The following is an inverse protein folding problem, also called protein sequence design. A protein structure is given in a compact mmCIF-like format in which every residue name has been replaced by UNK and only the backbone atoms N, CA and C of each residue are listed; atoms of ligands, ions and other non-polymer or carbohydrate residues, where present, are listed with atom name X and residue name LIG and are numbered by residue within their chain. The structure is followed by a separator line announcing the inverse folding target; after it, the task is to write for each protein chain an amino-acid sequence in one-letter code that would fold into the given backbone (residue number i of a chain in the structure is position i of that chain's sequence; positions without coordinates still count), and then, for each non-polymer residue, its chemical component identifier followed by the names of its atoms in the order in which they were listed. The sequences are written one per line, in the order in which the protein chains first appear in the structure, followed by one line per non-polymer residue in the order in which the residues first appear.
data_IF_525029334876
#
_entry.id   IF_525029334876
#
_cell.length_a   1.000
_cell.length_b   1.000
_cell.length_c   1.000
_cell.angle_alpha   90.00
_cell.angle_beta   90.00
_cell.angle_gamma   90.00
#
_symmetry.space_group_name_H-M   'P 1'
#
loop_
_entity.id
_entity.type
_entity.pdbx_description
1 polymer ?
#
# COMPACT_ATOMS: atom_id res chain seq x y z
N UNK A 1 -26.51 -54.67 40.79
CA UNK A 1 -27.18 -53.39 40.69
C UNK A 1 -25.51 -53.02 39.67
N UNK A 2 -25.33 -53.12 38.35
CA UNK A 2 -23.99 -52.41 38.03
C UNK A 2 -24.49 -50.67 37.37
N UNK A 3 -23.89 -50.04 37.74
CA UNK A 3 -23.97 -48.95 37.17
C UNK A 3 -23.07 -48.49 36.31
N UNK A 4 -23.64 -48.12 34.97
CA UNK A 4 -23.25 -47.97 33.70
C UNK A 4 -22.44 -46.42 33.83
N UNK A 5 -21.08 -46.38 33.53
CA UNK A 5 -21.14 -44.57 33.10
C UNK A 5 -21.06 -44.27 31.62
N UNK A 6 -21.35 -43.60 31.66
CA UNK A 6 -21.98 -43.04 30.10
C UNK A 6 -20.38 -41.93 29.91
N UNK A 7 -19.20 -42.47 28.81
CA UNK A 7 -18.33 -42.06 28.60
C UNK A 7 -18.38 -40.39 27.81
N UNK A 8 -18.39 -39.46 28.31
CA UNK A 8 -18.46 -38.27 27.57
C UNK A 8 -17.42 -37.92 26.47
N UNK A 9 -18.08 -37.81 25.29
CA UNK A 9 -17.38 -37.59 23.91
C UNK A 9 -16.87 -36.27 24.13
N UNK A 10 -15.71 -35.91 24.19
CA UNK A 10 -14.86 -34.50 24.10
C UNK A 10 -15.01 -34.09 22.38
N UNK A 11 -15.80 -33.25 22.26
CA UNK A 11 -16.08 -32.98 21.08
C UNK A 11 -14.63 -31.66 20.89
N UNK A 12 -13.46 -32.06 19.95
CA UNK A 12 -12.44 -31.01 19.56
C UNK A 12 -12.76 -29.90 18.66
N UNK A 13 -13.09 -28.55 19.39
CA UNK A 13 -13.08 -27.54 18.86
C UNK A 13 -11.89 -27.18 17.80
N UNK A 14 -12.22 -27.09 16.77
CA UNK A 14 -11.40 -26.76 15.70
C UNK A 14 -10.72 -25.24 16.02
N UNK A 15 -9.06 -25.50 16.46
CA UNK A 15 -8.20 -24.27 16.75
C UNK A 15 -7.90 -24.14 15.43
N UNK A 16 -9.17 -22.05 14.77
CA UNK A 16 -8.53 -21.91 14.01
C UNK A 16 -7.40 -20.68 14.38
N UNK A 17 -6.13 -21.63 13.52
CA UNK A 17 -4.98 -21.21 13.34
C UNK A 17 -4.88 -19.68 12.60
N UNK A 18 -4.84 -18.94 13.15
CA UNK A 18 -4.77 -17.14 13.06
C UNK A 18 -3.63 -17.12 11.97
N UNK A 19 -3.84 -17.11 10.74
CA UNK A 19 -2.90 -17.04 9.52
C UNK A 19 -2.31 -15.77 9.90
N UNK A 20 -0.91 -15.84 10.58
CA UNK A 20 -0.03 -14.28 10.80
C UNK A 20 0.32 -14.11 9.70
N UNK A 21 0.24 -12.36 9.63
CA UNK A 21 0.68 -11.77 8.83
C UNK A 21 2.51 -11.93 8.07
N UNK A 22 2.60 -12.29 7.50
CA UNK A 22 3.98 -12.58 6.92
C UNK A 22 4.56 -11.11 6.01
N UNK A 23 5.42 -10.49 6.52
CA UNK A 23 6.45 -9.24 5.71
C UNK A 23 7.45 -9.70 5.47
N UNK A 24 7.73 -9.20 3.93
CA UNK A 24 9.15 -9.70 3.80
C UNK A 24 10.01 -8.56 2.65
N UNK A 25 10.90 -8.14 2.29
CA UNK A 25 11.66 -7.71 1.12
C UNK A 25 11.38 -8.23 -0.44
N UNK A 26 10.45 -7.52 -0.90
CA UNK A 26 10.73 -8.10 -2.35
C UNK A 26 11.98 -7.74 -3.08
N UNK A 27 12.28 -8.77 -3.45
CA UNK A 27 13.13 -9.07 -4.46
C UNK A 27 13.28 -9.03 -6.44
N UNK A 28 13.21 -8.99 -7.60
CA UNK A 28 13.26 -9.07 -8.89
C UNK A 28 12.72 -10.21 -8.98
N UNK A 29 12.89 -11.08 -8.43
CA UNK A 29 11.91 -11.85 -8.55
C UNK A 29 10.15 -11.82 -8.54
N UNK A 30 9.92 -10.63 -7.82
CA UNK A 30 8.77 -10.25 -7.08
C UNK A 30 7.66 -9.29 -8.12
N UNK A 31 8.33 -8.61 -9.24
CA UNK A 31 8.63 -7.56 -10.53
C UNK A 31 7.10 -7.40 -10.72
N UNK A 32 6.63 -8.66 -10.88
CA UNK A 32 5.10 -8.42 -11.77
C UNK A 32 4.20 -8.84 -10.34
N UNK A 33 4.43 -9.60 -9.25
CA UNK A 33 3.70 -9.25 -7.78
C UNK A 33 3.60 -7.77 -7.21
N UNK A 34 4.78 -7.27 -7.65
CA UNK A 34 5.07 -5.64 -6.88
C UNK A 34 3.57 -5.06 -8.27
N UNK A 35 3.49 -5.27 -9.40
CA UNK A 35 3.15 -4.42 -10.58
C UNK A 35 1.31 -4.63 -10.12
N UNK A 36 1.16 -5.74 -10.01
CA UNK A 36 -0.48 -6.15 -9.69
C UNK A 36 -0.93 -5.67 -8.61
N UNK A 37 -0.06 -5.26 -7.38
CA UNK A 37 -0.38 -4.75 -6.10
C UNK A 37 -0.57 -3.28 -6.17
N UNK A 38 0.09 -2.59 -7.13
CA UNK A 38 0.09 -1.38 -7.61
C UNK A 38 -0.87 -0.73 -8.70
N UNK A 39 -1.32 -1.81 -9.46
CA UNK A 39 -2.47 -1.35 -10.88
C UNK A 39 -3.71 -1.37 -9.95
N UNK A 40 -3.81 -2.74 -8.36
CA UNK A 40 -5.29 -2.57 -7.77
C UNK A 40 -5.08 -1.46 -7.30
N UNK A 41 -3.63 -0.93 -6.71
CA UNK A 41 -3.76 0.61 -5.78
C UNK A 41 -4.21 1.67 -6.39
N UNK A 42 -3.40 1.65 -7.77
CA UNK A 42 -4.32 2.85 -8.64
C UNK A 42 -5.96 3.08 -9.01
N UNK A 43 -6.00 1.64 -9.40
CA UNK A 43 -7.98 1.74 -9.43
C UNK A 43 -8.16 1.58 -8.94
N UNK A 44 -8.19 1.72 -7.37
CA UNK A 44 -8.50 2.48 -6.10
C UNK A 44 -8.37 3.68 -5.87
N UNK A 45 -7.46 4.19 -6.26
CA UNK A 45 -7.76 5.61 -5.58
C UNK A 45 -7.68 6.16 -7.09
N UNK A 46 -8.53 6.04 -8.44
CA UNK A 46 -8.97 6.34 -9.50
C UNK A 46 -10.52 6.44 -9.59
N UNK A 47 -11.20 5.14 -8.66
CA UNK A 47 -12.43 5.29 -8.18
C UNK A 47 -13.18 6.25 -6.90
N UNK A 48 -12.21 6.65 -6.13
CA UNK A 48 -12.20 7.68 -5.09
C UNK A 48 -12.40 8.83 -5.43
N UNK A 49 -11.32 9.18 -6.23
CA UNK A 49 -11.26 10.83 -7.03
C UNK A 49 -12.74 10.79 -7.92
N UNK A 50 -13.34 10.00 -8.55
CA UNK A 50 -14.67 9.95 -9.31
C UNK A 50 -15.98 10.01 -8.30
N UNK A 51 -15.70 9.75 -7.24
CA UNK A 51 -16.50 9.23 -5.98
C UNK A 51 -17.04 10.87 -5.27
N UNK A 52 -15.85 11.90 -5.48
CA UNK A 52 -16.30 13.10 -4.98
C UNK A 52 -16.94 13.88 -6.46
N UNK A 53 -17.80 14.43 -5.70
CA UNK A 53 -19.16 15.00 -6.44
C UNK A 53 -18.05 16.14 -7.24
N UNK A 54 -18.31 16.51 -8.40
CA UNK A 54 -17.96 17.54 -8.77
C UNK A 54 -17.98 18.69 -8.52
N UNK A 55 -17.19 20.08 -7.66
CA UNK A 55 -17.22 20.98 -7.58
C UNK A 55 -18.13 21.44 -8.90
N UNK A 56 -19.16 22.80 -8.88
CA UNK A 56 -19.68 23.41 -9.85
C UNK A 56 -18.89 24.10 -10.44
N UNK A 57 -18.29 23.88 -11.48
CA UNK A 57 -17.65 24.60 -12.53
C UNK A 57 -17.89 24.24 -13.78
N UNK A 58 -18.61 25.02 -14.12
CA UNK A 58 -18.61 26.14 -16.03
C UNK A 58 -17.87 24.74 -16.63
N UNK A 59 -18.79 24.17 -17.69
CA UNK A 59 -18.84 23.69 -19.06
C UNK A 59 -17.82 22.46 -19.26
N UNK A 60 -18.57 21.41 -20.24
CA UNK A 60 -18.13 20.42 -20.56
C UNK A 60 -16.98 20.23 -21.83
N UNK A 61 -16.48 18.84 -21.59
CA UNK A 61 -15.53 18.70 -22.74
C UNK A 61 -15.99 16.77 -22.39
N UNK A 62 -16.56 16.55 -23.51
CA UNK A 62 -17.09 14.87 -23.98
C UNK A 62 -15.62 14.37 -24.02
N UNK A 63 -15.21 13.32 -23.35
CA UNK A 63 -14.73 11.92 -23.49
C UNK A 63 -14.60 10.86 -22.97
N UNK A 64 -15.60 9.90 -24.20
CA UNK A 64 -16.07 8.79 -24.23
C UNK A 64 -15.10 7.98 -23.86
N UNK A 65 -15.32 7.12 -22.12
CA UNK A 65 -14.77 6.41 -21.98
C UNK A 65 -14.76 4.57 -22.93
N UNK A 66 -13.62 4.73 -23.76
CA UNK A 66 -13.51 3.45 -24.60
C UNK A 66 -13.25 2.13 -23.20
N UNK A 67 -13.99 1.14 -23.19
CA UNK A 67 -13.72 -0.03 -22.65
C UNK A 67 -13.07 -0.56 -22.84
N UNK A 68 -11.53 -0.62 -22.38
CA UNK A 68 -10.53 -1.59 -23.14
C UNK A 68 -10.25 -2.95 -22.55
N UNK A 69 -10.70 -3.72 -23.23
CA UNK A 69 -10.41 -5.40 -23.75
C UNK A 69 -9.47 -5.65 -22.48
N UNK A 70 -9.29 -6.86 -22.02
CA UNK A 70 -8.78 -7.27 -21.07
C UNK A 70 -7.62 -8.11 -21.85
N UNK A 71 -7.76 -8.92 -22.68
CA UNK A 71 -6.82 -9.64 -23.03
C UNK A 71 -5.69 -9.57 -23.67
N UNK A 72 -5.49 -8.08 -24.54
CA UNK A 72 -3.70 -8.02 -25.30
C UNK A 72 -2.80 -7.01 -24.21
N UNK A 73 -2.78 -7.24 -22.75
CA UNK A 73 -2.20 -6.08 -22.36
C UNK A 73 -0.46 -6.54 -21.89
N UNK A 74 -0.20 -7.40 -22.24
CA UNK A 74 1.19 -8.19 -21.74
C UNK A 74 2.65 -7.32 -22.87
N UNK A 75 2.06 -6.25 -23.54
CA UNK A 75 3.43 -6.22 -24.51
C UNK A 75 3.20 -4.60 -25.16
N UNK A 76 2.75 -3.85 -24.32
CA UNK A 76 2.20 -2.22 -24.18
C UNK A 76 3.55 -1.54 -23.83
N UNK A 77 4.18 -0.54 -24.80
CA UNK A 77 5.18 0.05 -23.89
C UNK A 77 4.99 0.65 -22.72
N UNK A 78 4.01 1.01 -21.98
CA UNK A 78 3.66 1.43 -21.06
C UNK A 78 3.97 0.14 -19.85
N UNK A 79 3.60 -1.01 -19.94
CA UNK A 79 4.05 -1.91 -19.24
C UNK A 79 5.42 -2.19 -19.62
N UNK A 80 6.16 -2.26 -20.55
CA UNK A 80 7.61 -2.55 -20.40
C UNK A 80 8.06 -1.47 -19.39
N UNK A 81 7.70 -0.10 -19.58
CA UNK A 81 8.56 0.39 -18.75
C UNK A 81 8.29 0.86 -17.56
N UNK A 82 7.14 0.48 -16.99
CA UNK A 82 6.20 -0.16 -15.37
C UNK A 82 7.39 -1.07 -14.78
N UNK A 83 7.51 -2.26 -15.61
CA UNK A 83 8.45 -3.33 -15.41
C UNK A 83 9.79 -2.84 -14.59
N UNK A 84 10.58 -2.23 -16.38
CA UNK A 84 11.73 -1.67 -15.87
C UNK A 84 11.97 -0.80 -14.68
N UNK A 85 11.62 -0.32 -14.21
CA UNK A 85 10.86 0.87 -13.32
C UNK A 85 11.04 0.47 -12.06
N UNK A 86 10.27 -0.77 -12.02
CA UNK A 86 9.78 -1.81 -10.46
C UNK A 86 11.56 -2.44 -10.54
N UNK A 87 11.60 -3.38 -11.48
CA UNK A 87 13.17 -3.81 -11.69
C UNK A 87 14.16 -2.75 -10.93
N UNK A 88 14.44 -1.84 -11.46
CA UNK A 88 15.03 -0.71 -10.90
C UNK A 88 15.16 -0.49 -9.52
N UNK A 89 13.99 -0.04 -9.03
CA UNK A 89 13.57 -0.31 -7.78
C UNK A 89 14.00 -1.19 -6.73
N UNK A 90 13.57 -2.40 -7.33
CA UNK A 90 14.06 -3.73 -6.51
C UNK A 90 15.95 -4.00 -6.57
N UNK A 91 16.45 -3.18 -7.43
CA UNK A 91 17.77 -3.35 -7.53
C UNK A 91 18.54 -2.44 -6.79
N UNK A 92 18.10 -1.79 -5.99
CA UNK A 92 18.84 -0.45 -4.76
C UNK A 92 18.67 -0.35 -3.83
N UNK A 93 19.48 -0.33 -2.84
CA UNK A 93 19.42 -0.31 -1.35
C UNK A 93 19.22 0.91 -1.09
N UNK A 94 18.78 2.24 -1.60
CA UNK A 94 18.24 3.10 -1.30
C UNK A 94 17.18 3.29 -0.97
N UNK A 95 16.15 2.55 -1.32
CA UNK A 95 14.73 1.80 -0.80
C UNK A 95 14.57 0.44 -0.54
N UNK A 96 13.26 0.51 -0.14
CA UNK A 96 12.71 -1.13 0.11
C UNK A 96 11.59 -1.13 -0.49
N UNK A 97 11.04 -2.38 -0.69
CA UNK A 97 9.84 -2.40 -1.37
C UNK A 97 8.92 -3.77 0.06
N UNK A 98 8.46 -3.87 0.56
CA UNK A 98 7.87 -4.78 1.27
C UNK A 98 6.76 -5.62 0.57
N UNK A 99 6.33 -6.66 0.79
CA UNK A 99 5.50 -7.45 0.33
C UNK A 99 4.73 -8.23 1.57
N UNK A 100 3.53 -8.25 2.34
CA UNK A 100 2.74 -9.25 3.02
C UNK A 100 1.89 -10.45 2.28
N UNK A 101 1.84 -11.31 2.99
CA UNK A 101 1.35 -12.03 2.70
C UNK A 101 0.37 -12.88 3.65
N UNK A 102 -0.60 -12.90 3.94
CA UNK A 102 -1.60 -14.11 4.85
C UNK A 102 -1.81 -15.55 4.34
N UNK A 103 -1.10 -16.38 4.33
CA UNK A 103 -1.13 -18.05 3.72
C UNK A 103 0.07 -17.56 2.39
N UNK A 104 -0.49 -18.20 1.64
CA UNK A 104 0.04 -17.77 0.24
C UNK A 104 -0.88 -16.84 -1.23
N UNK A 105 -1.53 -15.98 0.18
CA UNK A 105 -1.97 -14.64 -0.66
C UNK A 105 -1.38 -13.63 -0.53
N UNK A 106 -0.70 -12.93 -1.71
CA UNK A 106 -0.23 -11.61 -1.54
C UNK A 106 -1.35 -10.50 -1.50
N UNK A 107 -1.54 -10.09 -0.24
CA UNK A 107 -2.42 -9.01 0.30
C UNK A 107 -1.84 -7.24 0.36
N UNK A 108 -0.68 -7.52 0.90
CA UNK A 108 0.24 -5.91 1.14
C UNK A 108 1.02 -5.42 0.28
N UNK A 109 1.36 -4.60 -0.02
CA UNK A 109 2.76 -4.15 -0.52
C UNK A 109 2.88 -2.24 -0.01
N UNK A 110 4.22 -2.14 0.55
CA UNK A 110 4.52 -1.53 1.15
C UNK A 110 5.80 -0.63 0.49
N UNK A 111 6.25 0.58 -0.05
CA UNK A 111 7.29 0.79 -0.19
C UNK A 111 8.25 2.06 0.39
N UNK A 112 9.16 1.74 1.32
CA UNK A 112 10.08 3.16 1.62
C UNK A 112 11.74 3.63 1.02
N UNK A 113 11.60 4.72 1.08
CA UNK A 113 12.82 5.17 0.43
C UNK A 113 13.14 6.36 1.26
N UNK A 114 14.86 6.10 1.22
CA UNK A 114 15.31 7.28 2.08
C UNK A 114 15.36 8.69 1.44
N UNK A 115 15.17 9.79 1.96
CA UNK A 115 14.89 11.08 1.28
C UNK A 115 15.88 11.57 2.19
N UNK A 116 16.02 13.25 1.84
CA UNK A 116 16.78 13.91 2.45
C UNK A 116 16.12 15.45 2.41
N UNK A 117 15.75 15.69 3.36
CA UNK A 117 15.39 17.54 3.06
C UNK A 117 16.99 18.14 2.42
N UNK A 118 16.60 19.35 1.78
CA UNK A 118 17.38 20.33 0.94
C UNK A 118 18.34 20.96 1.99
N UNK A 119 18.49 20.79 2.80
CA UNK A 119 19.58 21.42 3.88
C UNK A 119 18.84 23.08 4.01
N UNK A 120 18.00 23.44 3.97
CA UNK A 120 17.76 24.60 4.04
C UNK A 120 17.03 25.22 6.09
N UNK A 121 16.05 23.99 6.49
CA UNK A 121 15.93 24.09 7.60
C UNK A 121 15.91 22.89 8.47
N UNK A 122 16.17 21.71 7.45
CA UNK A 122 16.90 20.12 8.47
C UNK A 122 17.42 19.71 7.91
N UNK A 123 18.67 19.37 8.13
CA UNK A 123 19.46 18.31 7.59
C UNK A 123 19.37 17.00 7.74
N UNK A 124 18.20 16.44 8.25
CA UNK A 124 17.85 14.97 7.95
C UNK A 124 17.44 14.18 7.24
N UNK A 125 17.89 12.68 7.16
CA UNK A 125 17.39 11.87 6.42
C UNK A 125 16.22 11.14 6.74
N UNK A 126 15.12 11.43 6.17
CA UNK A 126 13.70 10.40 6.87
C UNK A 126 13.59 9.65 5.64
N UNK A 127 12.47 8.50 5.93
CA UNK A 127 12.15 6.92 5.38
C UNK A 127 10.44 7.84 4.75
N UNK A 128 10.43 8.20 3.76
CA UNK A 128 9.02 7.90 2.74
C UNK A 128 8.19 6.96 2.44
N UNK A 129 6.93 6.96 2.81
CA UNK A 129 6.05 5.97 2.76
C UNK A 129 5.64 6.04 1.71
N UNK A 130 5.70 4.72 0.55
CA UNK A 130 5.06 5.38 -0.78
C UNK A 130 4.47 3.55 -1.19
N UNK A 131 3.41 3.97 -2.17
CA UNK A 131 2.65 2.43 -2.76
C UNK A 131 2.12 2.11 -1.76
N UNK A 132 1.58 2.66 -0.62
CA UNK A 132 0.89 2.08 0.56
C UNK A 132 -0.40 1.08 0.03
N UNK A 133 -0.37 -0.13 -0.29
CA UNK A 133 -1.92 -0.62 -0.60
C UNK A 133 -2.17 -2.53 -0.08
N UNK A 134 -3.09 -2.19 0.92
CA UNK A 134 -3.83 -3.33 1.54
C UNK A 134 -5.16 -3.52 0.95
N UNK A 135 -4.83 -4.97 -0.29
CA UNK A 135 -6.41 -5.61 -0.26
C UNK A 135 -7.57 -4.95 0.44
N UNK A 136 -8.72 -5.23 -0.35
CA UNK A 136 -9.85 -4.42 0.56
C UNK A 136 -10.44 -5.20 1.64
N UNK A 137 -10.59 -6.71 1.27
CA UNK A 137 -10.82 -7.92 1.96
C UNK A 137 -10.07 -7.95 3.23
N UNK A 138 -8.55 -7.70 2.95
CA UNK A 138 -7.50 -8.32 4.13
C UNK A 138 -7.53 -6.29 5.07
N UNK A 139 -7.98 -5.64 4.89
CA UNK A 139 -8.01 -4.29 5.80
C UNK A 139 -8.36 -4.75 7.39
N UNK A 140 -7.97 -4.04 8.52
CA UNK A 140 -8.05 -4.32 9.82
C UNK A 140 -7.53 -5.28 10.25
N UNK A 141 -7.37 -6.22 9.78
CA UNK A 141 -6.32 -7.17 9.94
C UNK A 141 -4.83 -7.14 10.35
N UNK A 142 -4.71 -6.02 10.46
CA UNK A 142 -3.05 -5.72 11.12
C UNK A 142 -2.28 -5.94 10.01
N UNK A 143 -2.21 -5.99 8.59
CA UNK A 143 -1.54 -6.29 7.66
C UNK A 143 -0.64 -4.67 7.40
N UNK A 144 -1.14 -3.53 7.42
CA UNK A 144 -0.41 -2.27 7.57
C UNK A 144 0.51 -2.28 8.60
N UNK A 145 -0.01 -2.21 9.65
CA UNK A 145 0.83 -2.19 10.73
C UNK A 145 2.22 -2.99 10.26
N UNK A 146 2.20 -4.22 10.27
CA UNK A 146 3.25 -5.21 10.39
C UNK A 146 3.86 -4.75 9.17
N UNK A 147 3.51 -4.30 7.44
CA UNK A 147 4.61 -3.40 6.94
C UNK A 147 4.74 -2.02 7.58
N UNK A 148 4.53 -1.30 8.04
CA UNK A 148 4.89 -0.11 8.69
C UNK A 148 6.02 -0.94 9.69
N UNK A 149 5.93 -1.58 10.38
CA UNK A 149 6.86 -2.03 11.98
C UNK A 149 8.08 -2.56 10.40
N UNK A 150 7.83 -3.05 9.27
CA UNK A 150 8.91 -4.03 8.80
C UNK A 150 10.13 -2.46 8.23
N UNK A 151 9.30 -1.20 7.80
CA UNK A 151 9.34 -0.61 7.20
C UNK A 151 10.57 0.69 8.31
N UNK A 152 9.79 0.38 9.23
CA UNK A 152 10.37 1.32 10.33
C UNK A 152 11.72 0.38 10.74
N UNK A 153 12.16 -0.53 11.32
CA UNK A 153 12.83 -1.45 11.32
C UNK A 153 14.34 -1.69 10.28
N UNK A 154 13.43 -1.22 9.27
CA UNK A 154 14.31 -0.66 8.08
C UNK A 154 14.90 0.38 8.06
N UNK A 155 14.60 1.12 8.45
CA UNK A 155 14.56 3.28 8.55
C UNK A 155 16.45 3.05 10.11
N UNK A 156 15.54 2.26 10.65
CA UNK A 156 16.23 2.32 11.99
C UNK A 156 17.66 2.10 11.82
N UNK A 157 17.28 0.50 10.98
CA UNK A 157 18.60 0.15 10.59
C UNK A 157 20.14 0.60 9.48
N UNK A 158 19.38 1.85 9.00
CA UNK A 158 20.47 3.14 8.56
C UNK A 158 20.22 4.44 9.28
N UNK A 159 20.08 4.16 10.63
CA UNK A 159 20.25 5.62 11.28
C UNK A 159 19.20 6.55 11.31
N UNK A 160 17.95 6.15 10.41
CA UNK A 160 16.92 7.01 9.94
C UNK A 160 15.78 6.80 11.09
N UNK A 161 15.66 8.26 11.60
CA UNK A 161 14.49 7.98 12.85
C UNK A 161 13.36 8.81 12.46
N UNK A 162 12.93 9.21 11.34
CA UNK A 162 12.21 9.95 10.92
C UNK A 162 11.27 8.97 9.87
N UNK A 163 10.03 8.83 9.70
CA UNK A 163 9.14 8.67 8.29
C UNK A 163 7.85 9.37 8.19
N UNK A 164 8.33 9.37 7.31
CA UNK A 164 6.72 10.71 6.68
C UNK A 164 5.96 9.89 5.46
N UNK A 165 5.33 10.79 5.21
CA UNK A 165 4.34 9.83 3.75
C UNK A 165 3.46 11.15 3.51
N UNK A 166 2.81 10.94 2.42
CA UNK A 166 1.30 11.55 1.70
C UNK A 166 0.97 10.96 1.81
N UNK A 167 -1.04 11.82 2.72
CA UNK A 167 -1.99 11.17 2.19
C UNK A 167 -2.96 11.88 2.13
N UNK A 168 -3.85 11.88 0.77
CA UNK A 168 -5.05 13.21 0.67
C UNK A 168 -5.82 13.17 1.59
N UNK A 169 -6.53 14.38 1.36
CA UNK A 169 -7.30 15.28 2.91
C UNK A 169 -8.50 14.36 2.39
N UNK A 170 -9.24 13.74 1.59
CA UNK A 170 -9.98 13.28 1.10
C UNK A 170 -9.90 11.13 1.07
N UNK A 171 -8.52 11.06 1.53
CA UNK A 171 -8.60 9.79 1.81
C UNK A 171 -9.12 9.63 3.72
N UNK A 172 -10.27 9.86 3.81
CA UNK A 172 -10.42 9.46 5.15
C UNK A 172 -10.15 8.03 6.15
N UNK A 173 -10.32 7.24 5.03
CA UNK A 173 -9.89 5.87 5.70
C UNK A 173 -8.73 5.83 5.98
N UNK A 174 -8.02 5.70 4.73
CA UNK A 174 -6.22 6.28 4.93
C UNK A 174 -5.79 7.13 6.13
N UNK A 175 -6.27 8.48 6.21
CA UNK A 175 -5.34 9.00 7.22
C UNK A 175 -5.93 8.29 8.47
N UNK A 176 -7.35 7.68 8.58
CA UNK A 176 -7.80 7.61 9.63
C UNK A 176 -6.70 5.90 10.70
N UNK A 177 -6.33 5.46 9.37
CA UNK A 177 -5.12 4.17 9.65
C UNK A 177 -3.96 4.74 10.24
N UNK A 178 -3.52 5.80 9.52
CA UNK A 178 -2.29 6.58 9.43
C UNK A 178 -2.32 7.29 11.27
N UNK A 179 -3.08 8.02 11.36
CA UNK A 179 -3.70 8.53 12.95
C UNK A 179 -3.05 7.04 13.91
N UNK A 180 -3.92 6.04 13.46
CA UNK A 180 -4.48 4.82 14.31
C UNK A 180 -2.32 3.92 14.57
N UNK A 181 -1.61 4.56 13.68
CA UNK A 181 -0.28 4.23 13.39
C UNK A 181 0.90 4.87 14.41
N UNK A 182 0.32 6.31 14.59
CA UNK A 182 1.08 7.03 15.21
C UNK A 182 1.70 8.05 14.53
N UNK A 183 1.17 8.24 13.19
CA UNK A 183 1.66 9.40 11.92
C UNK A 183 0.39 10.73 12.59
N UNK A 184 1.36 11.94 12.49
CA UNK A 184 0.49 12.64 12.75
C UNK A 184 0.64 13.86 11.65
N UNK A 185 -0.58 14.95 11.22
CA UNK A 185 -0.31 15.77 10.29
C UNK A 185 0.62 16.59 10.24
N UNK A 186 1.84 17.02 9.18
CA UNK A 186 2.78 17.81 9.31
C UNK A 186 2.50 18.98 8.54
N UNK A 187 2.33 19.04 7.03
CA UNK A 187 1.80 19.85 5.97
C UNK A 187 0.75 19.86 5.26
N UNK A 188 0.18 20.99 4.87
CA UNK A 188 -0.79 20.84 3.37
C UNK A 188 -0.08 21.62 2.15
N UNK A 189 -0.27 20.60 1.20
CA UNK A 189 0.24 20.94 -0.17
C UNK A 189 -1.57 21.34 -0.88
N UNK A 190 -1.27 22.44 -1.52
CA UNK A 190 -2.04 23.26 -2.16
C UNK A 190 -1.87 23.31 -3.38
N UNK A 191 -2.79 23.37 -4.46
CA UNK A 191 -2.70 23.29 -5.68
C UNK A 191 -3.93 24.34 -7.12
N UNK A 192 -3.18 24.96 -7.42
CA UNK A 192 -4.06 25.83 -8.05
C UNK A 192 -3.87 25.33 -10.04
N UNK A 193 -5.18 25.18 -10.14
CA UNK A 193 -4.95 24.97 -11.75
C UNK A 193 -4.89 25.76 -12.79
N UNK A 194 -3.87 26.73 -13.63
CA UNK A 194 -3.49 27.63 -14.16
C UNK A 194 -4.26 27.57 -15.56
N UNK A 195 -5.53 28.31 -16.11
CA UNK A 195 -6.11 28.48 -17.50
C UNK A 195 -4.60 28.18 -18.88
N UNK A 196 -5.39 27.54 -19.37
CA UNK A 196 -4.58 26.72 -21.01
C UNK A 196 -4.57 28.71 -21.64
N UNK A 197 -3.40 29.21 -21.91
CA UNK A 197 -2.99 29.99 -22.53
C UNK A 197 -3.30 29.72 -24.22
#
# INVERSE_FOLDING_TARGET
MARQRASATTASEPTLQRVGVVVRRATTADVERVLTLRRALLAHETRRETSVPPQPSTEAADGAAAGVDVGELESSPRDHRARSLVHAQLSTDAQVTLLASLGDEMVGVLRCIISRDNGLEHDGAYGYLASAFVRPGHRRAGVLRALVTAADAWCVARGVREVRLQCSLNNSGGNAAWNALGFVPMATIRRRVLPDT
#
